data_IF_533192708871
#
_entry.id   IF_533192708871
#
_cell.length_a   1.000
_cell.length_b   1.000
_cell.length_c   1.000
_cell.angle_alpha   90.00
_cell.angle_beta   90.00
_cell.angle_gamma   90.00
#
_symmetry.space_group_name_H-M   'P 1'
#
loop_
_entity.id
_entity.type
_entity.pdbx_description
1 polymer ?
#
# COMPACT_ATOMS: atom_id res chain seq x y z
N UNK A 1 -4.91 14.34 -3.46
CA UNK A 1 -4.88 12.54 -2.87
C UNK A 1 -4.13 12.02 -3.94
N UNK A 2 -3.57 11.01 -3.52
CA UNK A 2 -3.05 9.83 -5.30
C UNK A 2 -3.25 8.97 -5.29
N UNK A 3 -2.69 8.16 -6.31
CA UNK A 3 -3.40 6.66 -6.48
C UNK A 3 -3.29 6.29 -7.77
N UNK A 4 -3.47 5.12 -7.83
CA UNK A 4 -3.26 4.30 -9.26
C UNK A 4 -3.48 2.82 -8.93
N UNK A 5 -3.82 2.07 -10.68
CA UNK A 5 -4.03 0.97 -10.71
C UNK A 5 -2.99 0.34 -11.08
N UNK A 6 -3.02 -1.16 -10.04
CA UNK A 6 -1.63 -2.02 -10.05
C UNK A 6 -0.55 -0.89 -10.06
N UNK A 7 0.56 -0.73 -10.46
CA UNK A 7 2.14 -0.54 -10.11
C UNK A 7 1.62 0.66 -10.01
N UNK A 8 0.75 1.40 -10.45
CA UNK A 8 1.19 2.97 -10.25
C UNK A 8 0.31 3.11 -9.21
N UNK A 9 -0.70 1.91 -7.98
CA UNK A 9 -0.86 2.22 -6.91
C UNK A 9 0.68 2.14 -6.35
N UNK A 10 1.11 1.29 -6.41
CA UNK A 10 2.12 0.78 -5.85
C UNK A 10 3.21 2.06 -5.57
N UNK A 11 3.44 2.65 -6.75
CA UNK A 11 4.73 3.68 -6.81
C UNK A 11 3.94 5.08 -5.86
N UNK A 12 2.82 5.06 -6.08
CA UNK A 12 2.43 5.69 -4.87
C UNK A 12 2.54 5.49 -3.53
N UNK A 13 2.22 4.52 -3.29
CA UNK A 13 2.29 3.66 -1.90
C UNK A 13 4.18 3.63 -1.36
N UNK A 14 4.56 3.44 -1.99
CA UNK A 14 6.14 3.83 -1.76
C UNK A 14 6.63 5.36 -1.43
N UNK A 15 5.74 6.06 -3.03
CA UNK A 15 6.48 7.73 -2.21
C UNK A 15 5.59 8.73 -1.36
N UNK A 16 4.66 7.95 -0.12
CA UNK A 16 4.16 8.66 0.39
C UNK A 16 4.62 7.73 2.05
N UNK A 17 5.18 6.62 1.71
CA UNK A 17 5.68 6.08 3.12
C UNK A 17 6.53 6.83 3.75
N UNK A 18 6.51 6.83 5.04
CA UNK A 18 7.34 7.15 5.70
C UNK A 18 8.52 7.05 5.93
N UNK A 19 9.62 7.75 5.97
CA UNK A 19 10.92 7.09 6.60
C UNK A 19 11.49 8.10 7.47
N UNK A 20 12.44 7.36 8.25
CA UNK A 20 13.06 7.95 9.71
C UNK A 20 13.84 8.81 8.86
N UNK A 21 14.19 10.35 8.89
CA UNK A 21 14.64 11.35 8.83
C UNK A 21 15.64 11.25 9.61
N UNK A 22 17.05 11.16 7.79
CA UNK A 22 18.80 10.78 8.24
C UNK A 22 19.13 11.86 8.66
N UNK A 23 18.84 13.25 9.80
CA UNK A 23 19.27 13.64 10.90
C UNK A 23 18.88 13.19 12.02
N UNK A 24 18.80 11.53 12.29
CA UNK A 24 18.21 11.26 13.36
C UNK A 24 17.68 12.28 15.07
N UNK A 25 16.85 12.80 14.41
CA UNK A 25 15.95 13.54 15.38
C UNK A 25 14.76 13.00 15.71
N UNK A 26 14.86 11.83 15.33
CA UNK A 26 13.23 10.60 15.43
C UNK A 26 12.53 11.54 14.65
N UNK A 27 11.86 12.19 14.24
CA UNK A 27 10.82 12.82 13.24
C UNK A 27 10.49 11.85 12.32
N UNK A 28 9.55 11.60 11.99
CA UNK A 28 9.26 10.74 10.92
C UNK A 28 8.19 11.42 9.89
N UNK A 29 8.63 11.64 8.58
CA UNK A 29 8.28 12.73 7.78
C UNK A 29 7.40 11.96 6.60
N UNK A 30 6.45 11.89 6.11
CA UNK A 30 6.01 11.70 4.82
C UNK A 30 6.81 12.25 3.71
N UNK A 31 7.53 11.58 2.71
CA UNK A 31 8.00 11.54 1.65
C UNK A 31 7.37 12.70 0.97
N UNK A 32 6.13 12.46 0.74
CA UNK A 32 5.33 13.79 -0.01
C UNK A 32 3.72 13.92 1.24
N UNK A 33 3.63 14.90 1.77
CA UNK A 33 2.03 15.26 2.06
C UNK A 33 1.12 14.83 1.12
N UNK A 34 0.12 14.08 1.12
CA UNK A 34 -0.97 14.24 0.67
C UNK A 34 -2.33 13.75 1.81
N UNK A 35 -3.40 14.07 1.44
CA UNK A 35 -4.41 13.87 1.55
C UNK A 35 -5.12 12.08 1.81
N UNK A 36 -4.49 11.47 1.04
CA UNK A 36 -4.73 10.04 1.07
C UNK A 36 -4.34 9.14 -0.38
N UNK A 37 -4.55 8.03 0.12
CA UNK A 37 -4.16 7.25 -0.88
C UNK A 37 -4.97 6.30 -1.94
N UNK A 38 -5.13 5.95 -2.72
CA UNK A 38 -6.24 5.09 -3.20
C UNK A 38 -5.05 3.91 -4.16
N UNK A 39 -5.45 2.18 -3.68
CA UNK A 39 -4.65 1.77 -4.60
C UNK A 39 -5.91 0.88 -5.24
N UNK A 40 -5.90 0.77 -6.75
CA UNK A 40 -6.71 -0.31 -7.74
C UNK A 40 -6.04 -1.44 -7.76
N UNK A 41 -6.63 -2.39 -7.24
CA UNK A 41 -5.67 -3.92 -7.64
C UNK A 41 -4.38 -3.87 -7.60
N UNK A 42 -3.73 -3.45 -6.13
CA UNK A 42 -2.75 -3.38 -5.71
C UNK A 42 -2.24 -5.29 -6.08
N UNK A 43 -0.95 -4.73 -6.29
CA UNK A 43 0.05 -5.99 -7.00
C UNK A 43 0.56 -6.76 -5.70
N UNK A 44 -0.03 -7.11 -4.78
CA UNK A 44 0.69 -7.82 -3.75
C UNK A 44 2.08 -8.81 -3.69
N UNK A 45 1.73 -9.52 -4.81
CA UNK A 45 2.93 -10.42 -5.55
C UNK A 45 3.20 -9.95 -6.90
N UNK A 46 5.21 -9.91 -6.72
CA UNK A 46 5.66 -9.35 -8.19
C UNK A 46 4.83 -10.64 -9.54
N UNK A 47 5.18 -10.13 -10.77
CA UNK A 47 5.05 -11.37 -11.33
C UNK A 47 5.86 -12.50 -11.27
N UNK A 48 5.26 -13.69 -11.61
CA UNK A 48 6.18 -14.54 -11.60
C UNK A 48 7.18 -15.13 -10.11
N UNK A 49 7.07 -14.50 -9.04
CA UNK A 49 7.27 -14.11 -7.81
C UNK A 49 6.44 -14.48 -6.34
N UNK A 50 5.17 -15.17 -6.59
CA UNK A 50 4.54 -15.59 -5.35
C UNK A 50 4.73 -15.27 -4.16
N UNK A 51 6.61 -15.56 -4.11
CA UNK A 51 6.92 -16.04 -2.91
C UNK A 51 6.81 -15.16 -2.16
N UNK A 52 7.17 -13.36 -2.93
CA UNK A 52 7.84 -12.15 -2.48
C UNK A 52 6.22 -11.40 -1.97
N UNK A 53 6.63 -10.83 -0.90
CA UNK A 53 5.60 -10.00 -0.79
C UNK A 53 5.89 -8.40 -0.88
N UNK A 54 4.82 -7.14 -1.66
CA UNK A 54 5.18 -5.57 -1.95
C UNK A 54 4.46 -4.74 -0.73
N UNK A 55 4.98 -5.48 0.31
CA UNK A 55 3.71 -5.28 1.64
C UNK A 55 4.52 -3.95 2.97
N UNK A 56 6.02 -4.29 2.81
CA UNK A 56 7.00 -4.09 3.91
C UNK A 56 6.69 -2.69 4.01
N UNK A 57 6.88 -1.44 3.30
CA UNK A 57 6.64 -0.08 3.10
C UNK A 57 5.03 0.12 3.97
N UNK A 58 4.10 -0.39 3.74
CA UNK A 58 2.47 -0.49 4.06
C UNK A 58 2.50 0.81 5.47
N UNK A 59 2.78 -0.29 6.19
CA UNK A 59 3.07 -0.39 7.64
C UNK A 59 3.73 1.52 8.11
N UNK A 60 4.25 2.24 7.31
CA UNK A 60 5.05 3.41 7.28
C UNK A 60 4.14 4.15 6.63
N UNK A 61 3.19 3.98 5.70
CA UNK A 61 1.83 5.10 5.13
C UNK A 61 0.77 5.67 6.60
N UNK A 62 1.01 6.80 7.09
CA UNK A 62 0.29 7.65 7.62
C UNK A 62 -1.23 7.76 7.02
N UNK A 63 -1.29 8.33 6.03
CA UNK A 63 -1.93 8.77 5.11
C UNK A 63 -3.34 7.97 4.96
N UNK A 64 -4.47 8.47 4.89
CA UNK A 64 -6.13 7.38 4.92
C UNK A 64 -5.58 6.61 3.69
N UNK A 65 -5.68 5.80 3.52
CA UNK A 65 -5.30 4.49 2.31
C UNK A 65 -6.75 3.30 2.05
N UNK A 66 -7.54 3.74 0.94
CA UNK A 66 -8.28 2.80 0.62
C UNK A 66 -7.97 1.81 -0.95
N UNK A 67 -8.01 0.50 -0.52
CA UNK A 67 -7.47 -0.64 -1.54
C UNK A 67 -9.00 -0.91 -2.31
N UNK A 68 -8.86 -0.62 -3.10
CA UNK A 68 -10.19 -1.05 -4.33
C UNK A 68 -9.62 -2.65 -5.28
N UNK A 69 -10.14 -3.88 -5.23
CA UNK A 69 -9.53 -5.29 -5.80
C UNK A 69 -10.47 -6.30 -6.01
N UNK A 70 -10.16 -6.48 -7.17
CA UNK A 70 -11.39 -7.99 -7.34
C UNK A 70 -11.04 -9.24 -6.15
N UNK A 71 -12.30 -9.97 -6.47
CA UNK A 71 -11.55 -11.02 -5.41
C UNK A 71 -11.22 -12.08 -5.99
N UNK A 72 -10.95 -12.26 -7.58
CA UNK A 72 -10.15 -12.96 -8.44
C UNK A 72 -8.82 -12.43 -8.99
N UNK A 73 -8.45 -11.56 -8.22
CA UNK A 73 -6.87 -10.79 -8.42
C UNK A 73 -5.89 -11.79 -8.41
N UNK A 74 -5.43 -12.28 -9.37
CA UNK A 74 -4.03 -13.56 -9.05
C UNK A 74 -2.58 -12.78 -8.42
N UNK A 75 -2.90 -11.56 -7.79
CA UNK A 75 -1.67 -10.91 -7.66
C UNK A 75 -1.49 -10.63 -6.02
N UNK A 76 -3.09 -11.00 -5.55
CA UNK A 76 -2.87 -10.74 -4.19
C UNK A 76 -4.60 -11.14 -4.04
N UNK A 77 -4.63 -12.56 -2.53
CA UNK A 77 -5.98 -12.96 -2.68
C UNK A 77 -6.88 -12.23 -1.75
N UNK A 78 -8.19 -11.95 -1.22
CA UNK A 78 -8.56 -11.41 -0.55
C UNK A 78 -8.09 -11.38 0.99
N UNK A 79 -7.81 -12.64 1.30
CA UNK A 79 -6.95 -12.97 2.49
C UNK A 79 -5.47 -12.65 2.97
N UNK A 80 -4.74 -12.61 1.60
CA UNK A 80 -3.48 -12.13 1.31
C UNK A 80 -3.47 -10.88 1.52
N UNK A 81 -3.83 -10.46 1.08
CA UNK A 81 -3.94 -8.75 0.85
C UNK A 81 -4.53 -8.02 2.10
N UNK A 82 -5.35 -8.82 2.61
CA UNK A 82 -6.23 -8.29 3.85
C UNK A 82 -5.46 -8.45 5.07
N UNK A 83 -4.77 -9.46 4.89
CA UNK A 83 -3.46 -9.47 6.26
C UNK A 83 -2.13 -8.77 6.26
N UNK A 84 -2.03 -8.56 4.68
CA UNK A 84 -0.69 -7.85 4.47
C UNK A 84 -0.79 -6.42 4.74
N UNK A 85 -2.10 -6.18 5.15
CA UNK A 85 -2.57 -4.19 5.17
C UNK A 85 -3.04 -4.16 6.65
N UNK A 86 -3.17 -5.67 7.76
CA UNK A 86 -3.46 -5.31 8.85
C UNK A 86 -2.44 -4.70 9.64
N UNK A 87 -1.30 -4.33 9.56
CA UNK A 87 -0.07 -3.07 10.40
C UNK A 87 -0.49 -2.22 10.21
N UNK A 88 -1.21 -1.64 9.23
CA UNK A 88 -1.03 -0.58 8.47
C UNK A 88 -2.80 0.35 9.38
N UNK A 89 -2.38 1.40 9.98
CA UNK A 89 -3.18 2.58 10.88
C UNK A 89 -4.28 3.05 10.37
N UNK A 90 -4.21 3.58 9.03
CA UNK A 90 -5.38 4.41 8.39
C UNK A 90 -5.66 3.46 6.82
N UNK A 91 -6.34 2.46 7.37
CA UNK A 91 -6.86 1.87 5.68
C UNK A 91 -8.47 1.19 5.61
N UNK A 92 -8.75 0.99 4.86
CA UNK A 92 -10.20 0.65 4.36
C UNK A 92 -10.05 -0.25 3.06
N UNK A 93 -11.23 -1.08 3.12
CA UNK A 93 -10.94 -2.01 1.16
C UNK A 93 -12.48 -2.12 0.90
N UNK A 94 -12.64 -1.97 -0.12
CA UNK A 94 -13.28 -2.54 -0.96
C UNK A 94 -12.98 -3.44 -2.29
N UNK A 95 -13.74 -4.50 -1.88
CA UNK A 95 -14.23 -5.78 -2.97
C UNK A 95 -15.19 -5.85 -3.55
N UNK A 96 -14.66 -5.96 -5.36
CA UNK A 96 -15.36 -5.80 -6.48
C UNK A 96 -15.51 -7.29 -6.86
N UNK A 97 -16.84 -8.15 -7.29
CA UNK A 97 -17.27 -9.25 -7.63
C UNK A 97 -16.88 -9.42 -9.34
#
# INVERSE_FOLDING_TARGET
>A
MIGGRSMGGRMCSMAIASVENAHGTGETENSLDVAGLVCVCYPLHPPKHPEKLRSEHLPRILAPTLFVSGTRDEFGTVEELTMAITPMKNKTYAWID
#
